data_IF_129496973423
#
_entry.id   IF_129496973423
#
_cell.length_a   1.000
_cell.length_b   1.000
_cell.length_c   1.000
_cell.angle_alpha   90.00
_cell.angle_beta   90.00
_cell.angle_gamma   90.00
#
_symmetry.space_group_name_H-M   'P 1'
#
loop_
_entity.id
_entity.type
_entity.pdbx_description
1 polymer ?
#
# COMPACT_ATOMS: atom_id res chain seq x y z
N UNK A 1 -16.12 -9.93 -67.54
CA UNK A 1 -15.92 -11.27 -66.63
C UNK A 1 -14.15 -10.99 -66.90
N UNK A 2 -13.28 -10.54 -66.18
CA UNK A 2 -11.83 -10.13 -66.09
C UNK A 2 -11.00 -11.21 -65.26
N UNK A 3 -10.88 -12.31 -65.32
CA UNK A 3 -10.25 -13.55 -64.44
C UNK A 3 -8.73 -13.06 -63.92
N UNK A 4 -9.10 -12.53 -62.48
CA UNK A 4 -7.77 -12.16 -62.40
C UNK A 4 -6.87 -13.10 -61.75
N UNK A 5 -5.58 -12.96 -62.33
CA UNK A 5 -4.76 -14.38 -61.67
C UNK A 5 -4.10 -14.39 -60.64
N UNK A 6 -4.10 -15.23 -59.13
CA UNK A 6 -3.89 -15.50 -58.40
C UNK A 6 -2.72 -15.85 -58.20
N UNK A 7 -1.32 -14.84 -57.55
CA UNK A 7 -0.24 -15.19 -57.72
C UNK A 7 0.12 -16.56 -56.67
N UNK A 8 0.61 -17.26 -57.16
CA UNK A 8 0.75 -18.36 -56.01
C UNK A 8 2.43 -18.08 -55.41
N UNK A 9 1.48 -18.54 -53.73
CA UNK A 9 2.36 -18.13 -52.41
C UNK A 9 3.45 -18.94 -53.17
N UNK A 10 4.96 -18.64 -53.10
CA UNK A 10 6.08 -18.91 -52.69
C UNK A 10 6.34 -20.10 -52.29
N UNK A 11 6.65 -21.41 -52.28
CA UNK A 11 6.67 -22.18 -51.05
C UNK A 11 7.85 -21.60 -49.93
N UNK A 12 7.55 -21.74 -49.14
CA UNK A 12 8.69 -21.51 -48.04
C UNK A 12 9.92 -22.23 -48.40
N UNK A 13 11.30 -21.71 -48.15
CA UNK A 13 12.34 -22.62 -48.29
C UNK A 13 12.41 -23.50 -47.01
N UNK A 14 13.07 -25.00 -47.17
CA UNK A 14 13.17 -25.91 -46.61
C UNK A 14 14.48 -25.23 -45.70
N UNK A 15 14.02 -25.33 -43.90
CA UNK A 15 14.71 -24.91 -42.96
C UNK A 15 16.02 -25.67 -42.53
N UNK A 16 16.76 -24.87 -42.68
CA UNK A 16 18.33 -25.92 -42.37
C UNK A 16 18.20 -26.82 -41.31
N UNK A 17 18.97 -27.73 -41.42
CA UNK A 17 19.25 -28.59 -40.24
C UNK A 17 20.35 -27.65 -39.23
N UNK A 18 19.84 -27.27 -38.38
CA UNK A 18 20.93 -26.42 -37.42
C UNK A 18 21.03 -27.58 -36.44
N UNK A 19 22.94 -27.62 -36.31
CA UNK A 19 23.27 -27.96 -34.88
C UNK A 19 23.48 -27.07 -33.93
N UNK A 20 23.16 -27.50 -32.70
CA UNK A 20 22.79 -26.47 -31.69
C UNK A 20 24.41 -25.98 -31.39
N UNK A 21 24.30 -25.30 -30.98
CA UNK A 21 25.56 -23.93 -30.04
C UNK A 21 26.69 -24.90 -29.23
N UNK A 22 25.73 -25.80 -28.99
CA UNK A 22 27.04 -27.13 -27.82
C UNK A 22 27.82 -28.12 -28.74
N UNK A 23 27.53 -28.58 -30.30
CA UNK A 23 28.80 -28.59 -31.05
C UNK A 23 29.41 -27.99 -31.38
N UNK A 24 29.74 -26.64 -31.09
CA UNK A 24 30.49 -25.63 -32.06
C UNK A 24 32.35 -25.95 -31.41
N UNK A 25 33.05 -25.48 -32.51
CA UNK A 25 34.52 -26.61 -32.49
C UNK A 25 35.13 -25.31 -31.11
N UNK A 26 35.85 -25.70 -30.46
CA UNK A 26 36.35 -25.17 -29.26
C UNK A 26 37.91 -25.26 -29.39
N UNK A 27 38.33 -25.95 -30.41
CA UNK A 27 39.92 -25.99 -30.87
C UNK A 27 40.24 -24.57 -32.01
N UNK A 28 39.87 -24.73 -32.78
CA UNK A 28 40.23 -23.72 -33.63
C UNK A 28 38.80 -22.57 -33.63
N UNK A 29 39.04 -21.26 -33.66
CA UNK A 29 38.58 -20.01 -33.90
C UNK A 29 37.78 -20.08 -35.30
N UNK A 30 38.55 -20.24 -36.27
CA UNK A 30 38.13 -19.85 -37.71
C UNK A 30 36.90 -20.84 -37.92
N UNK A 31 37.29 -22.03 -37.64
CA UNK A 31 36.29 -23.34 -37.75
C UNK A 31 35.01 -23.18 -36.74
N UNK A 32 35.23 -22.46 -36.02
CA UNK A 32 34.04 -21.94 -34.85
C UNK A 32 32.87 -20.82 -35.62
N UNK A 33 33.88 -20.05 -35.69
CA UNK A 33 33.25 -18.90 -36.84
C UNK A 33 31.86 -19.35 -38.11
N UNK A 34 33.04 -19.91 -38.76
CA UNK A 34 32.36 -20.62 -39.97
C UNK A 34 31.03 -22.04 -39.40
N UNK A 35 31.49 -22.42 -38.30
CA UNK A 35 30.37 -23.29 -37.87
C UNK A 35 29.17 -22.29 -37.23
N UNK A 36 29.29 -21.48 -36.59
CA UNK A 36 28.19 -20.26 -35.98
C UNK A 36 27.72 -19.46 -36.96
N UNK A 37 27.99 -19.67 -38.36
CA UNK A 37 27.71 -18.67 -39.38
C UNK A 37 27.21 -20.07 -40.39
N UNK A 38 27.31 -21.10 -40.33
CA UNK A 38 26.42 -21.99 -41.54
C UNK A 38 25.16 -22.62 -40.10
N UNK A 39 25.74 -23.34 -39.38
CA UNK A 39 25.24 -24.38 -38.84
C UNK A 39 24.07 -23.91 -37.48
N UNK A 40 24.19 -23.16 -36.61
CA UNK A 40 23.63 -22.10 -35.71
C UNK A 40 22.30 -20.99 -36.19
N UNK A 41 21.46 -21.54 -35.22
CA UNK A 41 20.30 -21.16 -35.82
C UNK A 41 20.48 -19.28 -35.39
N UNK A 42 19.81 -18.19 -35.69
CA UNK A 42 20.01 -16.60 -35.22
C UNK A 42 19.31 -16.75 -33.84
N UNK A 43 18.61 -17.09 -33.56
CA UNK A 43 18.07 -17.31 -32.26
C UNK A 43 18.69 -17.51 -31.00
N UNK A 44 19.56 -18.54 -31.22
CA UNK A 44 20.48 -18.76 -30.22
C UNK A 44 21.91 -17.58 -29.88
N UNK A 45 22.40 -16.75 -30.76
CA UNK A 45 23.41 -15.69 -31.23
C UNK A 45 22.79 -15.03 -29.97
N UNK A 46 21.55 -14.79 -29.72
CA UNK A 46 21.28 -13.49 -28.75
C UNK A 46 21.33 -13.97 -27.15
N UNK A 47 21.36 -14.90 -26.50
CA UNK A 47 21.49 -15.52 -25.31
C UNK A 47 22.71 -15.40 -25.22
N UNK A 48 23.84 -16.24 -26.19
CA UNK A 48 24.91 -16.17 -26.03
C UNK A 48 25.71 -14.79 -25.53
N UNK A 49 25.79 -13.76 -26.54
CA UNK A 49 25.82 -12.32 -26.62
C UNK A 49 25.68 -11.53 -25.12
N UNK A 50 24.17 -11.90 -24.45
CA UNK A 50 23.67 -11.35 -23.02
C UNK A 50 24.63 -12.10 -22.33
N UNK A 51 25.21 -13.34 -21.89
CA UNK A 51 26.13 -13.80 -21.33
C UNK A 51 27.85 -13.40 -20.86
N UNK A 52 28.10 -13.02 -22.07
CA UNK A 52 29.54 -12.07 -22.56
C UNK A 52 29.69 -10.92 -21.89
N UNK A 53 27.81 -10.30 -22.52
CA UNK A 53 28.02 -8.70 -21.67
C UNK A 53 27.77 -8.45 -20.67
N UNK A 54 27.26 -9.50 -19.69
CA UNK A 54 27.03 -9.72 -18.57
C UNK A 54 28.23 -9.84 -17.36
N UNK A 55 29.05 -10.81 -18.44
CA UNK A 55 29.91 -10.94 -17.44
C UNK A 55 31.68 -10.19 -17.59
N UNK A 56 31.32 -9.28 -18.62
CA UNK A 56 32.49 -7.99 -18.81
C UNK A 56 32.27 -6.91 -18.61
N UNK A 57 30.74 -6.50 -18.93
CA UNK A 57 30.47 -5.19 -19.25
C UNK A 57 29.62 -4.48 -17.44
N UNK A 58 30.38 -3.21 -17.08
CA UNK A 58 29.38 -2.51 -16.25
C UNK A 58 27.79 -2.62 -16.29
N UNK A 59 26.72 -2.79 -15.42
CA UNK A 59 25.50 -2.37 -15.61
C UNK A 59 24.95 -1.15 -16.34
N UNK A 60 25.67 0.15 -16.35
CA UNK A 60 25.21 0.61 -17.38
C UNK A 60 25.37 0.58 -18.75
N UNK A 61 26.80 0.07 -19.15
CA UNK A 61 27.07 0.19 -20.50
C UNK A 61 26.30 -1.51 -20.91
N UNK A 62 26.17 -2.66 -20.16
CA UNK A 62 24.43 -3.17 -20.18
C UNK A 62 23.64 -2.94 -20.99
N UNK A 63 22.91 -1.76 -20.23
CA UNK A 63 22.05 -1.05 -20.11
C UNK A 63 21.55 -0.15 -21.88
N UNK A 64 22.64 0.14 -22.32
CA UNK A 64 22.96 1.01 -23.35
C UNK A 64 22.81 0.02 -24.46
N UNK A 65 23.90 -1.38 -24.51
CA UNK A 65 23.75 -1.99 -25.39
C UNK A 65 22.56 -2.67 -26.00
N UNK A 66 21.77 -3.31 -24.50
CA UNK A 66 20.55 -4.10 -24.77
C UNK A 66 19.31 -3.21 -25.42
N UNK A 67 19.25 -1.79 -25.09
CA UNK A 67 18.55 -0.99 -25.67
C UNK A 67 18.59 -0.67 -27.21
N UNK A 68 19.28 -1.49 -27.70
CA UNK A 68 19.09 -1.45 -29.31
C UNK A 68 18.58 -2.80 -29.62
N UNK A 69 18.01 -2.71 -31.44
CA UNK A 69 17.15 -3.91 -31.82
C UNK A 69 18.59 -4.71 -31.59
N UNK A 70 17.33 -5.76 -31.72
CA UNK A 70 17.85 -7.61 -31.96
C UNK A 70 19.05 -7.65 -33.19
N UNK A 71 18.36 -7.46 -34.24
CA UNK A 71 18.95 -7.10 -35.37
C UNK A 71 20.50 -6.33 -35.49
N UNK A 72 20.49 -5.33 -34.70
CA UNK A 72 21.97 -4.62 -34.71
C UNK A 72 22.94 -5.55 -33.48
N UNK A 73 22.75 -6.26 -32.80
CA UNK A 73 23.62 -7.38 -31.94
C UNK A 73 23.67 -8.18 -32.67
N UNK A 74 23.14 -9.15 -33.14
CA UNK A 74 22.52 -10.85 -33.64
C UNK A 74 23.63 -10.95 -34.89
N UNK A 75 24.95 -10.71 -34.55
CA UNK A 75 25.73 -11.48 -36.02
C UNK A 75 26.28 -12.64 -35.50
N UNK A 76 26.56 -13.37 -36.61
CA UNK A 76 27.25 -15.05 -35.94
C UNK A 76 28.86 -14.57 -36.05
N UNK A 77 29.55 -13.75 -36.26
CA UNK A 77 31.21 -13.65 -35.69
C UNK A 77 31.60 -13.04 -34.40
N UNK A 78 30.06 -12.40 -34.14
CA UNK A 78 29.74 -11.93 -32.74
C UNK A 78 29.44 -12.97 -31.60
N UNK A 79 28.56 -13.79 -32.51
CA UNK A 79 28.18 -14.96 -31.11
C UNK A 79 29.09 -16.02 -31.32
N UNK A 80 29.99 -16.55 -32.57
CA UNK A 80 31.35 -17.35 -32.26
C UNK A 80 32.38 -16.49 -31.02
N UNK A 81 32.89 -15.15 -31.18
CA UNK A 81 33.78 -14.53 -30.38
C UNK A 81 32.92 -14.56 -28.70
N UNK A 82 32.01 -14.19 -28.45
CA UNK A 82 31.16 -14.47 -27.08
C UNK A 82 31.39 -15.94 -26.58
N UNK A 83 31.17 -16.93 -27.50
CA UNK A 83 31.24 -18.02 -26.94
C UNK A 83 32.45 -18.50 -26.71
N UNK A 84 33.58 -18.12 -26.94
CA UNK A 84 35.08 -18.24 -26.78
C UNK A 84 34.99 -17.52 -25.73
N UNK A 85 34.85 -16.26 -25.58
CA UNK A 85 34.90 -15.34 -24.11
C UNK A 85 34.28 -16.05 -23.06
N UNK A 86 33.11 -16.98 -23.26
CA UNK A 86 32.17 -17.56 -22.08
C UNK A 86 33.19 -18.82 -21.64
N UNK A 87 33.84 -19.62 -22.66
CA UNK A 87 34.46 -21.01 -22.31
C UNK A 87 35.84 -20.51 -22.35
N UNK A 88 36.26 -19.12 -21.64
CA UNK A 88 37.35 -18.72 -21.54
C UNK A 88 38.46 -19.25 -22.26
N UNK A 89 38.79 -19.20 -23.67
CA UNK A 89 39.20 -19.75 -24.88
C UNK A 89 40.19 -18.40 -25.45
N UNK A 90 39.80 -17.41 -24.23
CA UNK A 90 40.78 -15.91 -24.93
C UNK A 90 42.10 -15.96 -26.37
N UNK A 91 43.09 -17.02 -25.74
CA UNK A 91 44.33 -17.53 -26.19
C UNK A 91 44.46 -17.49 -28.07
N UNK A 92 42.81 -18.75 -28.16
CA UNK A 92 42.39 -19.03 -29.50
C UNK A 92 42.59 -17.68 -30.35
N UNK A 93 41.59 -16.63 -30.07
CA UNK A 93 41.45 -15.37 -31.07
C UNK A 93 42.27 -14.86 -31.38
N UNK A 94 41.84 -14.33 -32.75
CA UNK A 94 43.48 -13.25 -32.81
C UNK A 94 43.17 -11.99 -32.19
N UNK A 95 43.83 -11.39 -32.21
CA UNK A 95 44.38 -9.58 -31.64
C UNK A 95 43.10 -8.94 -32.41
N UNK A 96 43.25 -9.00 -33.83
CA UNK A 96 42.70 -8.03 -34.61
C UNK A 96 40.88 -8.28 -34.11
N UNK A 97 40.76 -9.49 -33.98
CA UNK A 97 39.17 -10.06 -33.67
C UNK A 97 38.78 -9.36 -32.27
N UNK A 98 39.61 -9.36 -31.14
CA UNK A 98 39.48 -8.65 -30.06
C UNK A 98 39.54 -7.25 -30.87
N UNK A 99 40.40 -6.53 -30.76
CA UNK A 99 40.39 -5.46 -31.28
C UNK A 99 38.94 -4.77 -31.75
N UNK A 100 38.30 -5.47 -32.72
CA UNK A 100 37.07 -5.35 -33.37
C UNK A 100 36.13 -5.23 -32.84
N UNK A 101 35.76 -6.74 -31.64
CA UNK A 101 34.63 -7.08 -31.12
C UNK A 101 34.91 -5.46 -29.90
N UNK A 102 35.82 -5.07 -29.22
CA UNK A 102 35.54 -3.82 -28.51
C UNK A 102 35.06 -2.71 -28.62
N UNK A 103 35.89 -2.00 -29.98
CA UNK A 103 34.79 -0.69 -30.66
C UNK A 103 33.05 -1.39 -31.24
N UNK A 104 32.92 -2.17 -31.26
CA UNK A 104 31.80 -2.69 -31.76
C UNK A 104 30.63 -2.66 -30.49
N UNK A 105 31.15 -3.12 -29.18
CA UNK A 105 30.46 -2.94 -28.24
C UNK A 105 29.92 -1.28 -27.07
N UNK A 106 31.49 -0.79 -27.30
CA UNK A 106 31.34 -0.04 -26.72
C UNK A 106 31.75 1.29 -27.54
N UNK A 107 32.44 1.28 -28.20
CA UNK A 107 31.60 2.41 -29.47
C UNK A 107 30.70 2.58 -30.00
N UNK A 108 30.13 1.67 -30.58
CA UNK A 108 29.53 1.09 -31.37
C UNK A 108 27.84 1.05 -30.89
N UNK A 109 27.60 -0.14 -30.05
CA UNK A 109 26.29 -0.40 -29.71
C UNK A 109 26.45 0.39 -28.30
N UNK A 110 27.21 0.74 -27.31
CA UNK A 110 27.22 1.63 -26.05
C UNK A 110 26.41 3.33 -26.17
N UNK A 111 27.10 3.86 -27.38
CA UNK A 111 26.31 4.86 -28.01
C UNK A 111 25.37 4.97 -27.98
N UNK A 112 25.02 4.33 -29.27
CA UNK A 112 23.82 4.33 -29.85
C UNK A 112 22.82 3.72 -29.30
N UNK A 113 23.26 3.15 -28.21
CA UNK A 113 22.12 2.99 -26.97
C UNK A 113 22.09 3.98 -25.52
N UNK A 114 22.52 4.71 -25.57
CA UNK A 114 22.75 5.87 -25.16
C UNK A 114 21.56 6.99 -25.37
N UNK A 115 22.11 7.33 -26.56
CA UNK A 115 21.75 8.15 -27.19
C UNK A 115 19.64 7.88 -27.35
N UNK A 116 19.31 6.48 -27.94
CA UNK A 116 18.23 5.99 -27.72
C UNK A 116 17.52 6.09 -26.29
N UNK A 117 18.10 5.92 -25.11
CA UNK A 117 18.05 6.31 -23.87
C UNK A 117 17.56 7.53 -23.25
N UNK A 118 18.19 8.47 -24.30
CA UNK A 118 18.44 9.90 -23.99
C UNK A 118 16.56 10.11 -24.63
N UNK A 119 16.34 9.93 -26.08
CA UNK A 119 15.52 9.94 -26.48
C UNK A 119 13.75 9.55 -25.84
N UNK A 120 14.01 8.84 -25.26
CA UNK A 120 13.28 7.88 -24.84
C UNK A 120 12.75 8.29 -23.45
N UNK A 121 13.65 9.14 -22.69
CA UNK A 121 13.38 9.80 -21.54
C UNK A 121 12.79 11.26 -21.76
N UNK A 122 13.32 11.66 -23.43
CA UNK A 122 12.45 12.89 -23.94
C UNK A 122 11.14 13.11 -23.75
N UNK A 123 10.51 11.82 -24.22
CA UNK A 123 9.56 11.94 -25.09
C UNK A 123 8.58 11.05 -23.84
N UNK A 124 9.45 10.19 -22.69
CA UNK A 124 8.49 10.28 -21.56
C UNK A 124 8.15 11.14 -20.72
N UNK A 125 8.98 12.50 -20.65
CA UNK A 125 8.76 14.18 -19.86
C UNK A 125 8.42 14.59 -20.59
N UNK A 126 8.11 14.43 -21.78
CA UNK A 126 6.62 14.98 -22.41
C UNK A 126 5.17 14.56 -22.65
N UNK A 127 5.08 13.46 -22.76
CA UNK A 127 3.85 12.32 -22.15
C UNK A 127 2.89 13.20 -21.11
N UNK A 128 3.97 13.22 -20.02
CA UNK A 128 3.02 13.59 -18.33
C UNK A 128 2.58 14.23 -17.65
N UNK A 129 3.01 15.49 -18.25
CA UNK A 129 2.76 16.31 -17.41
C UNK A 129 1.32 17.10 -17.36
N UNK A 130 0.08 16.52 -18.41
CA UNK A 130 -1.39 17.09 -18.53
C UNK A 130 -2.83 16.13 -18.76
N UNK A 131 -2.30 14.65 -18.38
CA UNK A 131 -2.89 13.69 -18.24
C UNK A 131 -4.45 14.02 -16.65
N UNK A 132 -5.50 14.98 -17.13
CA UNK A 132 -6.38 15.40 -16.32
C UNK A 132 -6.56 13.82 -15.48
N UNK A 133 -6.47 13.59 -14.16
CA UNK A 133 -7.10 12.64 -13.45
C UNK A 133 -8.40 12.37 -12.43
N UNK A 134 -9.40 12.03 -13.04
CA UNK A 134 -10.67 12.75 -12.58
C UNK A 134 -10.60 11.95 -10.85
N UNK A 135 -11.11 13.20 -10.37
CA UNK A 135 -11.03 12.27 -8.38
C UNK A 135 -11.99 11.56 -8.23
N UNK A 136 -12.35 10.76 -7.22
CA UNK A 136 -13.39 10.13 -6.43
C UNK A 136 -14.65 10.78 -6.49
N UNK A 137 -14.34 11.70 -5.95
CA UNK A 137 -15.84 12.82 -6.20
C UNK A 137 -16.32 12.64 -7.40
N UNK A 138 -15.41 13.09 -8.54
CA UNK A 138 -15.93 13.56 -10.18
C UNK A 138 -16.24 12.53 -10.21
N UNK A 139 -16.29 10.98 -10.69
CA UNK A 139 -16.28 10.06 -10.79
C UNK A 139 -17.78 9.54 -10.38
N UNK A 140 -17.39 9.76 -8.92
CA UNK A 140 -19.25 9.50 -7.94
C UNK A 140 -20.37 10.53 -8.90
N UNK A 141 -20.21 11.87 -9.05
CA UNK A 141 -21.03 12.62 -9.60
C UNK A 141 -21.44 12.62 -11.09
N UNK A 142 -20.35 11.96 -11.83
CA UNK A 142 -20.57 11.25 -13.33
C UNK A 142 -21.42 10.22 -13.10
N UNK A 143 -21.18 9.22 -12.31
CA UNK A 143 -21.87 7.90 -12.25
C UNK A 143 -23.54 8.10 -11.83
N UNK A 144 -23.38 9.05 -10.91
CA UNK A 144 -24.60 10.09 -10.42
C UNK A 144 -25.57 10.69 -11.49
N UNK A 145 -24.99 10.80 -12.70
CA UNK A 145 -25.89 11.61 -13.93
C UNK A 145 -26.06 10.75 -14.13
N UNK A 146 -25.63 9.69 -14.52
CA UNK A 146 -25.75 8.50 -15.58
C UNK A 146 -26.92 7.95 -15.23
N UNK A 147 -27.18 7.62 -13.46
CA UNK A 147 -28.33 7.11 -13.20
C UNK A 147 -29.40 7.73 -13.28
N UNK A 148 -29.39 9.44 -12.69
CA UNK A 148 -30.11 10.65 -13.19
C UNK A 148 -30.77 10.62 -14.36
N UNK A 149 -29.93 10.11 -15.48
CA UNK A 149 -30.62 10.55 -16.49
C UNK A 149 -31.53 9.27 -17.12
N UNK A 150 -31.02 8.38 -16.97
CA UNK A 150 -31.94 7.08 -16.70
C UNK A 150 -33.28 6.93 -15.66
N UNK A 151 -33.52 7.99 -14.94
CA UNK A 151 -34.46 8.39 -14.15
C UNK A 151 -35.60 9.40 -14.99
N UNK A 152 -34.25 10.50 -15.48
CA UNK A 152 -35.21 11.37 -16.29
C UNK A 152 -36.24 11.23 -17.27
N UNK A 153 -35.44 9.41 -18.27
CA UNK A 153 -36.18 9.31 -19.59
C UNK A 153 -37.80 7.93 -18.58
N UNK A 154 -37.83 8.07 -17.05
CA UNK A 154 -38.52 7.86 -16.78
C UNK A 154 -39.88 9.20 -16.33
N UNK A 155 -38.97 10.29 -16.58
CA UNK A 155 -39.86 11.57 -15.82
C UNK A 155 -40.59 12.11 -17.22
N UNK A 156 -39.33 12.20 -18.13
CA UNK A 156 -39.96 12.46 -19.67
C UNK A 156 -41.37 11.64 -20.26
N UNK A 157 -41.71 9.75 -19.97
CA UNK A 157 -42.72 9.31 -20.39
C UNK A 157 -43.99 9.84 -19.68
N UNK A 158 -43.89 10.35 -18.20
CA UNK A 158 -44.69 10.79 -17.32
C UNK A 158 -45.12 12.14 -17.95
N UNK A 159 -44.09 13.16 -18.02
CA UNK A 159 -44.49 14.01 -18.98
C UNK A 159 -45.22 14.50 -20.03
N UNK A 160 -44.82 13.20 -20.98
CA UNK A 160 -45.54 12.86 -22.59
C UNK A 160 -46.89 12.53 -22.28
N UNK A 161 -47.30 11.83 -21.23
CA UNK A 161 -48.59 10.77 -21.38
C UNK A 161 -48.61 10.73 -19.79
N UNK A 162 -49.11 11.61 -18.66
CA UNK A 162 -49.12 11.97 -17.34
C UNK A 162 -50.78 10.64 -17.05
N UNK A 163 -51.15 10.11 -18.26
CA UNK A 163 -52.78 9.53 -17.81
C UNK A 163 -52.73 7.59 -18.11
N UNK A 164 -51.48 8.09 -18.82
CA UNK A 164 -50.71 6.18 -19.11
C UNK A 164 -49.81 5.67 -18.33
N UNK A 165 -49.25 7.00 -17.43
CA UNK A 165 -48.10 6.32 -16.53
C UNK A 165 -48.09 5.06 -15.65
N UNK A 166 -48.07 4.38 -15.32
CA UNK A 166 -47.40 3.22 -14.95
C UNK A 166 -46.75 3.76 -13.33
N UNK A 167 -47.18 3.09 -11.93
CA UNK A 167 -46.41 3.39 -11.19
C UNK A 167 -44.81 2.94 -11.22
N UNK A 168 -43.88 3.95 -11.09
CA UNK A 168 -42.49 3.61 -10.83
C UNK A 168 -42.10 3.17 -9.40
N UNK A 169 -41.66 2.21 -9.43
CA UNK A 169 -40.75 1.24 -8.23
C UNK A 169 -39.38 2.01 -8.23
N UNK A 170 -39.32 3.18 -7.53
CA UNK A 170 -37.57 3.67 -7.76
C UNK A 170 -36.72 3.01 -6.26
N UNK A 171 -37.11 2.13 -5.55
CA UNK A 171 -36.61 1.10 -4.60
C UNK A 171 -36.06 -0.07 -5.61
N UNK A 172 -36.53 -0.91 -6.68
CA UNK A 172 -36.42 -1.64 -7.17
C UNK A 172 -35.16 -0.90 -8.42
N UNK A 173 -35.57 -0.09 -9.12
CA UNK A 173 -34.59 0.61 -9.55
C UNK A 173 -33.48 0.79 -9.06
N UNK A 174 -33.04 1.50 -7.56
CA UNK A 174 -31.54 1.78 -6.96
C UNK A 174 -31.27 0.64 -6.94
N UNK A 175 -31.86 -0.91 -6.51
CA UNK A 175 -31.32 -2.02 -6.31
C UNK A 175 -30.72 -2.33 -7.82
N UNK A 176 -31.09 -2.13 -8.82
CA UNK A 176 -30.50 -2.68 -9.59
C UNK A 176 -29.55 -2.25 -10.17
N UNK A 177 -29.39 -0.97 -10.20
CA UNK A 177 -28.08 0.53 -10.22
C UNK A 177 -26.98 -0.19 -9.32
N UNK A 178 -27.26 -0.76 -7.91
CA UNK A 178 -25.99 -0.93 -7.25
C UNK A 178 -26.30 0.48 -6.76
N UNK A 179 -27.21 1.58 -6.06
CA UNK A 179 -26.90 3.08 -6.17
C UNK A 179 -26.72 2.71 -4.35
N UNK A 180 -25.23 3.49 -4.16
CA UNK A 180 -24.56 3.89 -2.58
C UNK A 180 -25.24 4.92 -2.38
N UNK A 181 -25.01 5.21 -0.96
CA UNK A 181 -25.66 6.49 -0.24
C UNK A 181 -24.72 7.71 -1.19
N UNK A 182 -23.65 7.47 -1.16
CA UNK A 182 -23.12 8.46 -1.73
C UNK A 182 -24.18 8.93 -3.45
N UNK A 183 -24.20 7.94 -4.04
CA UNK A 183 -25.45 8.18 -5.14
C UNK A 183 -26.81 8.95 -5.03
N UNK A 184 -26.80 8.30 -3.72
CA UNK A 184 -28.61 8.57 -3.22
C UNK A 184 -28.49 10.12 -2.74
N UNK A 185 -27.03 10.45 -2.11
CA UNK A 185 -27.31 12.35 -2.00
C UNK A 185 -27.25 13.09 -2.83
N UNK A 186 -26.49 12.67 -4.58
CA UNK A 186 -26.39 13.61 -5.72
C UNK A 186 -27.97 13.09 -5.91
N UNK A 187 -28.64 12.51 -6.34
CA UNK A 187 -29.71 12.39 -6.78
C UNK A 187 -31.07 12.85 -6.12
N UNK A 188 -30.76 12.57 -4.67
CA UNK A 188 -31.67 13.29 -3.93
C UNK A 188 -31.61 14.87 -4.26
N UNK A 189 -30.56 14.92 -4.00
CA UNK A 189 -29.91 16.87 -4.05
C UNK A 189 -30.94 17.18 -5.46
N UNK A 190 -30.73 16.82 -6.42
CA UNK A 190 -31.35 17.05 -7.95
C UNK A 190 -32.89 17.06 -7.99
N UNK A 191 -33.70 16.09 -7.42
CA UNK A 191 -34.91 16.13 -7.23
C UNK A 191 -35.70 16.49 -6.10
N UNK A 192 -34.72 17.09 -4.91
CA UNK A 192 -35.86 18.16 -3.69
C UNK A 192 -36.29 18.77 -4.28
N UNK A 193 -35.56 19.91 -4.79
CA UNK A 193 -36.40 21.13 -5.61
C UNK A 193 -37.11 21.12 -6.35
N UNK A 194 -37.68 20.19 -7.43
CA UNK A 194 -38.63 19.80 -8.17
C UNK A 194 -39.35 19.18 -7.45
N UNK A 195 -39.36 18.57 -6.31
CA UNK A 195 -40.73 17.79 -5.19
C UNK A 195 -41.16 18.68 -4.73
N UNK A 196 -40.20 19.86 -4.47
CA UNK A 196 -40.52 21.04 -3.45
C UNK A 196 -41.78 22.41 -4.22
N UNK A 197 -41.34 22.15 -5.65
CA UNK A 197 -42.49 23.12 -6.26
C UNK A 197 -43.79 22.37 -6.79
N UNK A 198 -43.67 20.84 -7.18
CA UNK A 198 -44.91 20.11 -7.10
C UNK A 198 -45.74 20.40 -5.87
N UNK A 199 -44.72 20.50 -4.44
CA UNK A 199 -45.57 20.44 -3.67
C UNK A 199 -46.51 21.63 -3.12
N UNK A 200 -45.83 22.74 -3.55
CA UNK A 200 -46.45 23.80 -3.83
C UNK A 200 -47.63 23.95 -4.28
N UNK A 201 -47.95 23.33 -5.68
CA UNK A 201 -48.41 23.34 -6.47
C UNK A 201 -49.83 22.51 -6.05
N UNK A 202 -49.65 21.93 -4.89
CA UNK A 202 -50.49 21.17 -4.30
C UNK A 202 -51.31 22.10 -3.29
N UNK A 203 -50.44 23.16 -2.61
CA UNK A 203 -51.41 24.13 -1.93
C UNK A 203 -52.60 25.00 -2.41
N UNK A 204 -53.39 25.58 -1.75
CA UNK A 204 -54.22 26.84 -2.16
C UNK A 204 -53.47 27.56 -3.30
N UNK A 205 -54.37 28.07 -4.05
CA UNK A 205 -53.73 29.24 -5.32
C UNK A 205 -53.44 30.49 -4.74
N UNK A 206 -53.71 30.50 -3.72
CA UNK A 206 -53.48 32.07 -2.62
C UNK A 206 -51.89 31.62 -1.96
N UNK A 207 -51.85 30.42 -1.99
CA UNK A 207 -50.35 30.22 -1.32
C UNK A 207 -49.20 29.84 -2.23
N UNK A 208 -49.53 29.52 -3.96
CA UNK A 208 -48.87 29.36 -4.49
C UNK A 208 -48.24 31.00 -5.22
N UNK A 209 -47.18 30.84 -5.73
CA UNK A 209 -46.30 31.93 -6.33
C UNK A 209 -47.08 31.75 -7.56
N UNK A 210 -46.91 32.66 -7.63
CA UNK A 210 -47.54 33.47 -9.80
C UNK A 210 -46.79 32.85 -10.61
N UNK A 211 -45.59 33.00 -10.79
CA UNK A 211 -44.74 32.49 -11.40
C UNK A 211 -44.61 31.10 -11.94
N UNK A 212 -44.57 30.28 -10.50
CA UNK A 212 -45.04 28.58 -10.50
C UNK A 212 -46.57 28.26 -10.92
N UNK A 213 -47.29 29.02 -10.78
CA UNK A 213 -48.32 28.74 -11.24
C UNK A 213 -48.52 28.68 -12.70
N UNK A 214 -47.98 29.82 -13.29
CA UNK A 214 -47.99 29.77 -14.68
C UNK A 214 -47.17 29.21 -15.33
N UNK A 215 -46.36 28.65 -14.93
CA UNK A 215 -45.15 27.48 -14.69
C UNK A 215 -45.75 26.45 -15.56
N UNK A 216 -46.55 26.01 -15.26
CA UNK A 216 -47.65 24.82 -14.60
C UNK A 216 -48.70 24.69 -14.65
N UNK A 217 -49.04 25.69 -15.54
CA UNK A 217 -50.61 25.88 -16.00
C UNK A 217 -51.12 24.71 -17.00
N UNK A 218 -50.29 24.23 -17.86
CA UNK A 218 -50.51 23.05 -18.37
C UNK A 218 -50.71 21.65 -18.11
N UNK A 219 -50.69 21.78 -16.33
CA UNK A 219 -50.84 19.86 -15.73
C UNK A 219 -52.10 20.57 -15.05
N UNK A 220 -53.32 19.07 -14.84
CA UNK A 220 -54.01 18.98 -14.19
C UNK A 220 -54.21 18.61 -12.56
N UNK A 221 -54.80 19.07 -12.11
CA UNK A 221 -54.49 18.87 -10.37
C UNK A 221 -53.99 17.74 -10.10
N UNK A 222 -55.22 16.33 -11.45
CA UNK A 222 -54.39 14.80 -10.81
C UNK A 222 -53.18 14.89 -11.36
N UNK A 223 -52.96 15.06 -12.44
CA UNK A 223 -51.18 14.96 -13.25
C UNK A 223 -50.25 15.73 -11.57
N UNK A 224 -50.41 16.75 -11.34
CA UNK A 224 -49.79 17.26 -9.87
C UNK A 224 -49.48 15.95 -8.19
N UNK A 225 -50.56 15.19 -8.72
CA UNK A 225 -50.39 14.42 -7.87
C UNK A 225 -49.70 13.25 -8.30
N UNK A 226 -49.89 13.16 -9.24
CA UNK A 226 -48.91 12.17 -9.57
C UNK A 226 -47.58 12.02 -9.95
N UNK A 227 -47.12 13.42 -10.17
CA UNK A 227 -46.10 14.03 -10.15
C UNK A 227 -45.14 14.39 -8.63
N UNK A 228 -46.09 14.30 -8.07
CA UNK A 228 -45.55 14.60 -6.20
C UNK A 228 -45.42 13.37 -5.82
N UNK A 229 -46.34 11.82 -6.20
CA UNK A 229 -46.30 10.30 -5.83
C UNK A 229 -44.54 10.38 -6.66
N UNK A 230 -44.26 10.57 -7.54
CA UNK A 230 -43.58 9.48 -8.33
C UNK A 230 -41.97 10.70 -7.86
N UNK A 231 -41.71 11.71 -7.50
CA UNK A 231 -41.16 12.73 -6.80
C UNK A 231 -40.26 12.18 -5.32
N UNK A 232 -41.34 12.07 -5.08
CA UNK A 232 -41.67 11.66 -3.10
C UNK A 232 -41.36 10.01 -3.31
N UNK A 233 -41.63 9.46 -4.53
CA UNK A 233 -40.95 7.96 -4.54
C UNK A 233 -39.31 8.22 -4.61
N UNK A 234 -38.82 8.65 -5.67
CA UNK A 234 -37.37 8.93 -5.98
C UNK A 234 -36.82 9.07 -4.70
N UNK A 235 -37.35 10.38 -3.75
CA UNK A 235 -36.34 11.13 -2.51
C UNK A 235 -36.48 10.00 -1.57
N UNK A 236 -38.09 9.27 -1.30
CA UNK A 236 -37.89 8.14 -0.26
C UNK A 236 -37.40 7.01 -0.58
N UNK A 237 -36.88 6.49 -2.08
CA UNK A 237 -35.88 5.87 -1.91
C UNK A 237 -34.55 6.01 -1.70
N UNK A 238 -34.13 6.93 -1.83
CA UNK A 238 -32.99 7.79 -1.63
C UNK A 238 -32.45 7.61 0.00
N UNK A 239 -33.51 8.03 0.73
CA UNK A 239 -33.74 8.07 2.08
C UNK A 239 -33.53 6.77 2.66
N UNK A 240 -34.12 5.50 2.17
CA UNK A 240 -34.34 4.34 2.76
C UNK A 240 -32.87 3.69 2.59
N UNK A 241 -31.97 3.83 1.57
CA UNK A 241 -30.65 3.58 0.84
C UNK A 241 -29.66 4.05 1.80
N UNK A 242 -30.16 5.45 2.42
CA UNK A 242 -29.00 5.92 3.28
C UNK A 242 -29.20 5.76 4.88
N UNK A 243 -30.30 4.67 5.29
CA UNK A 243 -30.67 4.63 6.07
C UNK A 243 -30.30 2.95 6.25
N UNK A 244 -30.32 2.40 5.09
CA UNK A 244 -29.75 1.20 4.83
C UNK A 244 -28.14 0.94 5.42
N UNK A 245 -27.80 2.21 4.95
CA UNK A 245 -26.04 2.25 4.50
C UNK A 245 -25.62 2.65 6.31
N UNK A 246 -26.59 3.43 6.71
CA UNK A 246 -26.06 3.95 8.54
C UNK A 246 -26.28 2.52 8.94
N UNK A 247 -27.01 1.64 8.87
CA UNK A 247 -27.42 0.68 9.62
C UNK A 247 -26.67 -0.61 9.80
N UNK A 248 -26.50 -0.84 8.12
CA UNK A 248 -25.28 -1.92 8.46
C UNK A 248 -23.83 -1.25 8.60
N UNK A 249 -23.14 -0.15 8.62
CA UNK A 249 -21.95 0.53 8.72
C UNK A 249 -21.66 -0.47 10.32
N UNK A 250 -20.78 -1.64 10.28
CA UNK A 250 -20.57 -1.66 11.78
C UNK A 250 -19.43 -0.78 12.46
N UNK A 251 -20.02 -0.45 13.56
CA UNK A 251 -18.95 0.36 14.38
C UNK A 251 -17.69 -0.42 14.71
N UNK A 252 -16.70 0.31 14.17
CA UNK A 252 -15.34 0.06 14.84
C UNK A 252 -14.90 0.13 16.03
N UNK A 253 -15.08 -1.52 16.62
CA UNK A 253 -14.39 -1.10 17.85
C UNK A 253 -13.25 -1.56 18.00
N UNK A 254 -12.25 -0.56 19.03
CA UNK A 254 -10.60 -0.51 19.42
C UNK A 254 -10.94 -2.02 19.60
N UNK A 255 -9.90 -2.34 18.87
CA UNK A 255 -9.15 -3.80 19.67
C UNK A 255 -7.90 -3.30 21.03
N UNK A 256 -8.58 -3.83 22.19
CA UNK A 256 -7.25 -3.80 23.32
C UNK A 256 -5.85 -3.76 22.35
N UNK A 257 -5.24 -3.06 23.35
CA UNK A 257 -3.52 -3.04 22.90
C UNK A 257 -2.77 -3.77 23.65
N UNK A 258 -2.15 -4.49 22.41
CA UNK A 258 -0.92 -5.82 23.31
C UNK A 258 -0.22 -5.15 24.22
N UNK A 259 0.90 -5.65 25.26
CA UNK A 259 1.02 -5.22 26.40
C UNK A 259 2.71 -4.60 26.00
N UNK A 260 3.67 -5.01 24.51
CA UNK A 260 4.23 -4.31 24.14
C UNK A 260 3.76 -2.80 23.59
N UNK A 261 2.78 -2.76 23.13
CA UNK A 261 2.27 -1.46 22.56
C UNK A 261 1.78 -0.28 23.57
N UNK A 262 1.45 -0.91 24.94
CA UNK A 262 1.16 0.09 25.65
C UNK A 262 2.49 0.45 26.99
N UNK A 263 3.72 -0.53 26.91
CA UNK A 263 5.24 -0.30 27.19
C UNK A 263 6.53 -0.15 26.20
N UNK A 264 5.67 0.85 24.84
CA UNK A 264 6.88 0.91 24.10
C UNK A 264 7.26 2.59 24.36
N UNK A 265 6.53 3.18 24.83
CA UNK A 265 7.00 4.50 25.68
C UNK A 265 7.79 4.89 26.65
N UNK A 266 8.12 3.65 27.59
CA UNK A 266 8.26 3.84 28.71
C UNK A 266 9.93 3.66 28.17
N UNK A 267 10.63 4.65 28.75
CA UNK A 267 12.10 4.90 29.10
C UNK A 267 12.55 4.65 30.46
N UNK A 268 13.49 3.67 30.41
CA UNK A 268 14.40 2.56 31.31
C UNK A 268 16.13 2.15 30.90
N UNK A 269 16.47 1.57 31.45
CA UNK A 269 18.00 1.60 31.15
C UNK A 269 17.82 0.12 31.11
N UNK A 270 18.16 -0.52 29.81
CA UNK A 270 18.60 -2.11 29.63
C UNK A 270 19.55 -2.38 30.38
N UNK A 271 20.71 -2.37 30.91
CA UNK A 271 21.53 -2.85 31.40
C UNK A 271 22.91 -1.99 31.92
N UNK A 272 23.12 -1.61 33.31
CA UNK A 272 24.28 -0.79 33.85
C UNK A 272 25.59 -1.74 33.82
N UNK A 273 26.58 -1.34 33.15
CA UNK A 273 27.98 -1.94 33.60
C UNK A 273 28.41 -1.70 34.90
N UNK A 274 28.38 -0.59 35.82
CA UNK A 274 28.81 -0.10 37.13
C UNK A 274 28.29 -0.95 38.16
N UNK A 275 26.78 -0.88 38.24
CA UNK A 275 26.21 -1.73 39.26
C UNK A 275 26.30 -3.42 38.88
N UNK A 276 26.62 -3.58 37.17
CA UNK A 276 26.63 -5.26 37.15
C UNK A 276 24.91 -5.52 37.22
N UNK A 277 23.69 -4.85 36.46
CA UNK A 277 22.31 -4.94 36.84
C UNK A 277 21.77 -4.91 35.72
N UNK A 278 21.27 -6.22 34.81
CA UNK A 278 20.17 -5.88 33.94
C UNK A 278 18.70 -5.81 34.31
N UNK A 279 18.18 -4.53 33.25
CA UNK A 279 16.18 -4.62 33.52
C UNK A 279 15.65 -6.28 32.36
N UNK A 280 14.64 -6.37 33.42
CA UNK A 280 13.80 -7.54 33.15
C UNK A 280 12.79 -6.29 31.76
N UNK A 281 12.07 -7.53 31.21
CA UNK A 281 11.03 -6.73 29.70
C UNK A 281 9.84 -6.06 30.73
N UNK A 282 10.03 -4.81 29.93
CA UNK A 282 9.23 -4.00 30.84
C UNK A 282 7.61 -4.36 30.71
N UNK A 283 7.25 -5.18 29.65
CA UNK A 283 6.39 -5.95 29.42
C UNK A 283 5.36 -6.63 30.65
N UNK A 284 6.20 -6.87 31.12
CA UNK A 284 6.39 -8.06 32.68
C UNK A 284 5.49 -7.18 33.57
N UNK A 285 5.49 -5.89 33.73
CA UNK A 285 4.98 -4.94 34.37
C UNK A 285 3.73 -4.81 34.56
N UNK A 286 3.12 -5.32 32.98
CA UNK A 286 1.62 -5.23 33.11
C UNK A 286 1.24 -6.38 33.74
N UNK A 287 0.44 -6.39 33.97
CA UNK A 287 -0.23 -7.85 35.73
C UNK A 287 0.23 -7.67 36.40
N UNK A 288 1.58 -6.70 36.90
CA UNK A 288 2.38 -7.00 38.54
C UNK A 288 1.41 -6.28 39.54
N UNK A 289 1.52 -6.84 40.64
CA UNK A 289 1.05 -6.64 41.65
C UNK A 289 2.32 -6.08 42.50
N UNK A 290 3.82 -6.17 42.17
CA UNK A 290 4.38 -5.29 42.77
C UNK A 290 5.67 -5.11 41.76
N UNK A 291 5.95 -4.23 41.46
CA UNK A 291 7.68 -3.38 40.64
C UNK A 291 8.73 -2.91 41.45
N UNK A 292 9.64 -3.71 41.39
CA UNK A 292 11.33 -3.58 42.22
C UNK A 292 12.05 -2.43 40.74
N UNK A 293 12.03 -1.60 41.25
CA UNK A 293 13.19 -0.67 40.58
C UNK A 293 14.17 0.44 41.20
N UNK A 294 15.67 0.27 40.23
CA UNK A 294 16.84 0.84 40.42
C UNK A 294 17.03 1.93 40.22
N UNK A 295 17.53 3.34 40.63
CA UNK A 295 17.87 4.04 40.23
C UNK A 295 19.45 4.62 40.11
N UNK A 296 20.28 4.16 39.36
CA UNK A 296 21.29 4.28 39.14
C UNK A 296 22.34 5.90 39.77
N UNK A 297 21.54 6.25 39.46
CA UNK A 297 22.41 7.78 39.53
C UNK A 297 21.80 8.39 41.18
N UNK A 298 20.82 8.23 41.31
CA UNK A 298 20.43 8.25 42.84
C UNK A 298 20.79 7.67 43.90
N UNK A 299 20.77 6.21 43.45
CA UNK A 299 21.54 4.73 44.23
C UNK A 299 20.30 4.56 44.99
N UNK A 300 19.01 4.66 44.71
CA UNK A 300 17.50 4.33 45.28
C UNK A 300 17.08 2.93 45.11
N UNK A 301 16.69 2.37 45.57
CA UNK A 301 16.12 1.15 45.49
C UNK A 301 14.55 1.37 45.30
N UNK A 302 13.41 1.19 44.86
CA UNK A 302 12.21 1.55 45.15
C UNK A 302 11.31 0.36 44.84
N UNK A 303 10.10 0.20 45.62
CA UNK A 303 8.94 -0.95 45.69
C UNK A 303 7.90 -0.33 45.24
N UNK A 304 7.46 -0.23 43.91
CA UNK A 304 5.97 -0.01 43.81
C UNK A 304 5.03 -1.22 43.98
N UNK A 305 3.80 -0.63 44.44
CA UNK A 305 2.62 -1.91 44.47
C UNK A 305 1.87 -1.42 44.00
N UNK A 306 1.07 -2.05 43.44
CA UNK A 306 -0.28 -1.94 42.96
C UNK A 306 -1.65 -1.09 44.08
N UNK A 307 -2.83 -0.44 44.02
CA UNK A 307 -3.66 -0.15 44.68
C UNK A 307 -4.90 -1.75 44.54
N UNK A 308 -5.49 -1.54 45.75
CA UNK A 308 -6.44 -2.50 46.34
C UNK A 308 -7.26 -2.71 44.76
N UNK A 309 -7.11 -4.47 44.37
CA UNK A 309 -8.04 -4.96 43.62
C UNK A 309 -7.78 -4.45 42.24
N UNK A 310 -6.89 -3.62 42.11
CA UNK A 310 -5.65 -3.27 40.70
C UNK A 310 -4.88 -4.09 40.51
N UNK A 311 -4.29 -4.17 38.95
CA UNK A 311 -2.52 -4.53 38.48
C UNK A 311 -2.27 -3.56 37.71
N UNK A 312 -1.23 -3.37 38.33
CA UNK A 312 0.32 -2.08 37.16
C UNK A 312 0.18 -2.04 35.53
N UNK A 313 -0.44 -0.64 35.65
CA UNK A 313 -0.14 -0.54 34.17
C UNK A 313 0.37 0.32 34.11
N UNK A 314 0.88 0.89 32.20
CA UNK A 314 1.61 1.97 32.10
C UNK A 314 1.23 2.54 30.95
N UNK A 315 1.02 3.82 31.53
CA UNK A 315 0.66 5.04 30.19
C UNK A 315 2.13 5.88 29.69
N UNK A 316 2.37 5.75 28.29
CA UNK A 316 3.64 6.79 28.97
C UNK A 316 4.95 6.02 28.89
N UNK A 317 5.64 7.05 30.01
CA UNK A 317 6.56 6.47 30.93
C UNK A 317 6.26 6.60 32.44
N UNK A 318 5.36 6.53 32.57
CA UNK A 318 4.09 6.53 34.41
C UNK A 318 3.20 5.49 34.17
N UNK A 319 3.94 4.73 35.67
CA UNK A 319 3.08 3.54 36.46
C UNK A 319 1.41 3.91 36.81
N UNK A 320 0.65 3.61 36.77
CA UNK A 320 -0.76 3.52 36.59
C UNK A 320 -1.40 2.78 37.78
N UNK A 321 -2.06 3.06 38.27
CA UNK A 321 -2.51 2.05 39.52
C UNK A 321 -2.06 1.77 40.73
N UNK A 322 -1.09 2.39 41.01
CA UNK A 322 0.09 2.17 42.30
C UNK A 322 -0.53 2.70 43.31
N UNK A 323 0.01 2.57 45.22
CA UNK A 323 -0.68 2.88 46.11
C UNK A 323 0.57 3.77 46.70
N UNK A 324 0.38 5.19 46.60
CA UNK A 324 1.23 6.30 46.93
C UNK A 324 1.65 5.55 48.20
N UNK A 325 0.60 4.81 49.28
CA UNK A 325 1.35 5.12 50.74
C UNK A 325 2.40 4.00 51.15
N UNK A 326 2.18 2.58 49.92
CA UNK A 326 2.98 1.32 50.14
C UNK A 326 3.94 1.46 49.26
N UNK A 327 4.34 2.49 48.07
CA UNK A 327 5.04 3.02 47.19
C UNK A 327 6.37 3.54 47.73
N UNK A 328 7.26 3.29 48.04
CA UNK A 328 8.29 3.94 48.80
C UNK A 328 9.95 3.71 48.10
N UNK A 329 10.63 4.47 48.49
CA UNK A 329 12.06 4.09 48.10
C UNK A 329 13.20 4.34 48.75
N UNK A 330 14.21 3.78 49.07
CA UNK A 330 15.63 3.64 50.38
C UNK A 330 16.65 4.21 49.35
N UNK A 331 17.75 4.22 50.15
CA UNK A 331 18.68 4.89 49.40
C UNK A 331 19.86 3.72 49.96
N UNK A 332 20.53 3.26 48.87
CA UNK A 332 21.73 1.90 49.13
C UNK A 332 23.05 2.48 49.50
N UNK A 333 23.49 1.93 50.52
CA UNK A 333 24.68 2.39 51.09
C UNK A 333 26.21 1.58 50.29
N UNK A 334 25.93 0.25 50.26
CA UNK A 334 26.77 -0.47 49.29
C UNK A 334 25.75 -1.35 47.83
N UNK A 335 25.51 -0.74 47.06
CA UNK A 335 24.47 -1.09 45.76
C UNK A 335 25.22 -1.98 45.45
N UNK A 336 26.38 -2.56 45.17
CA UNK A 336 26.76 -3.67 44.57
C UNK A 336 26.09 -5.01 45.55
N UNK A 337 27.12 -4.71 46.67
CA UNK A 337 26.43 -6.28 47.25
C UNK A 337 24.95 -6.34 47.50
N UNK A 338 24.30 -4.83 48.09
CA UNK A 338 23.10 -5.10 47.89
C UNK A 338 21.63 -5.69 46.98
N UNK A 339 22.26 -5.14 45.67
CA UNK A 339 21.79 -5.44 44.16
C UNK A 339 22.10 -7.43 44.14
N UNK A 340 23.25 -7.82 45.17
CA UNK A 340 23.84 -9.01 44.45
C UNK A 340 22.74 -10.07 45.44
N UNK A 341 22.63 -9.84 46.85
CA UNK A 341 21.38 -9.83 47.62
C UNK A 341 20.48 -9.92 47.40
N UNK A 342 19.48 -8.87 46.23
CA UNK A 342 18.50 -8.63 46.10
C UNK A 342 17.71 -9.62 44.75
N UNK A 343 18.90 -9.76 43.73
CA UNK A 343 18.78 -11.01 43.03
C UNK A 343 18.98 -12.46 43.39
N UNK A 344 19.60 -12.79 44.61
CA UNK A 344 18.84 -14.16 45.13
C UNK A 344 17.96 -13.72 45.52
N UNK A 345 17.21 -12.82 46.20
CA UNK A 345 16.10 -13.22 47.25
C UNK A 345 14.80 -13.52 46.32
N UNK A 346 14.36 -14.41 47.09
CA UNK A 346 12.88 -15.22 46.82
C UNK A 346 11.68 -14.33 47.41
N UNK A 347 11.02 -14.73 47.50
CA UNK A 347 9.44 -13.70 47.20
C UNK A 347 9.38 -13.41 48.47
N UNK A 348 9.56 -14.63 49.54
CA UNK A 348 9.53 -14.23 50.93
C UNK A 348 10.30 -13.20 51.58
N UNK A 349 11.76 -13.17 51.04
CA UNK A 349 13.16 -12.30 51.37
C UNK A 349 12.95 -10.79 50.97
N UNK A 350 12.09 -11.23 49.61
CA UNK A 350 11.53 -9.54 49.12
C UNK A 350 11.02 -8.75 50.13
N UNK A 351 9.78 -9.17 50.89
CA UNK A 351 8.99 -8.89 51.76
C UNK A 351 9.73 -7.91 52.92
N UNK A 352 10.79 -8.54 53.55
CA UNK A 352 11.39 -7.62 54.32
C UNK A 352 12.76 -7.26 53.97
N UNK A 353 12.93 -6.79 52.55
CA UNK A 353 14.06 -6.56 52.63
C UNK A 353 14.36 -5.12 52.72
N UNK A 354 13.06 -4.36 52.36
CA UNK A 354 12.90 -2.64 52.45
C UNK A 354 13.50 -2.43 54.42
N UNK A 355 12.66 -3.32 55.14
CA UNK A 355 12.73 -3.17 56.36
C UNK A 355 14.53 -3.30 57.09
N UNK A 356 15.31 -3.69 56.35
CA UNK A 356 16.66 -4.37 56.79
C UNK A 356 17.50 -3.06 56.11
N UNK A 357 16.95 -2.25 55.33
CA UNK A 357 17.94 -0.94 54.86
C UNK A 357 17.21 -0.12 55.87
N UNK A 358 18.78 -0.04 56.21
CA UNK A 358 18.81 1.76 57.56
C UNK A 358 18.91 2.81 56.56
N UNK A 359 17.64 3.42 55.87
CA UNK A 359 18.04 4.40 54.93
C UNK A 359 16.59 5.24 55.50
N UNK A 360 16.35 6.39 54.88
CA UNK A 360 14.75 7.33 55.51
C UNK A 360 14.18 6.90 53.95
N UNK A 361 12.94 6.45 54.57
CA UNK A 361 11.84 6.54 53.19
C UNK A 361 11.49 7.57 52.42
N UNK A 362 11.17 7.31 51.10
CA UNK A 362 11.05 8.57 50.29
C UNK A 362 10.09 8.05 49.25
N UNK A 363 8.66 8.72 49.24
CA UNK A 363 7.67 8.17 48.68
C UNK A 363 7.95 8.42 46.94
N UNK A 364 7.45 7.48 46.21
CA UNK A 364 7.39 7.14 45.04
C UNK A 364 6.81 8.03 43.81
N UNK A 365 6.57 8.25 42.70
CA UNK A 365 6.21 9.48 42.10
C UNK A 365 5.57 8.49 40.63
N UNK A 366 5.82 7.18 40.32
CA UNK A 366 5.24 6.69 39.71
C UNK A 366 6.03 6.88 38.23
N UNK A 367 6.88 7.24 38.16
CA UNK A 367 7.67 7.92 36.85
C UNK A 367 8.81 6.78 36.60
N UNK A 368 9.32 6.53 35.32
CA UNK A 368 10.42 5.62 35.13
C UNK A 368 11.01 6.28 34.39
N UNK A 369 12.59 6.86 34.40
CA UNK A 369 13.29 7.63 33.73
C UNK A 369 14.35 6.48 33.19
N UNK A 370 15.27 7.03 32.27
CA UNK A 370 16.52 6.36 31.21
C UNK A 370 17.34 5.62 32.69
N UNK A 371 17.73 6.26 33.51
CA UNK A 371 18.74 6.09 34.57
C UNK A 371 18.02 5.15 35.60
N UNK A 372 16.32 4.22 35.47
CA UNK A 372 16.05 3.27 35.93
C UNK A 372 16.33 2.26 35.55
N UNK A 373 16.63 0.65 36.11
CA UNK A 373 16.83 -0.32 35.98
C UNK A 373 15.36 -1.00 36.84
N UNK A 374 14.66 -1.96 36.16
CA UNK A 374 13.69 -2.75 36.32
C UNK A 374 14.30 -3.89 36.85
N UNK A 375 14.22 -4.20 38.23
CA UNK A 375 15.21 -5.31 38.83
C UNK A 375 14.11 -6.53 38.16
N UNK A 376 12.49 -6.81 39.24
CA UNK A 376 11.63 -7.71 38.98
C UNK A 376 10.64 -7.15 39.34
N UNK A 377 9.31 -7.97 38.84
CA UNK A 377 8.21 -7.46 38.48
C UNK A 377 7.48 -8.99 39.14
N UNK A 378 6.51 -8.80 40.38
CA UNK A 378 5.99 -9.55 40.86
C UNK A 378 4.99 -10.04 40.67
N UNK A 379 4.13 -10.59 40.06
CA UNK A 379 2.25 -10.97 39.90
C UNK A 379 2.16 -11.59 41.12
#
# INVERSE_FOLDING_TARGET
MALTTRKRKKAPRARRKTTGTGAAPLDNYKRAKDFFHFEVDKKEYLPIIKAYVKKKYDKATQQAIFKNTDSAITYSHVAAFCHYMNNDKADLVPDDSVNWMQGFFVDRLAEKGKTIIAEVKAEEKAKVKNAYVPSIQERIKEASGNIIAEIEEVVDTFIDNPAKFKKFDAVKFFRSKNVNQAHARHIRAFYEGILAEYKMLQQPAREQEEDLREAYAHLDKSDVKKAVELFAGIVGACDLVTAESKATRKTRTPKPKSADKLVAKIKYCKSDEKYKVASINPADIIDATEVWVFNIKTRKIGKYVADDNCTLQVKGTTLQFFNPKQSVAKTLRKPEEQLREFNKSGKVALRKFMDNIVAVETKMNGRINNDTVILKAVK
#
